data_IF_328259215555
#
_entry.id   IF_328259215555
#
_cell.length_a   1.000
_cell.length_b   1.000
_cell.length_c   1.000
_cell.angle_alpha   90.00
_cell.angle_beta   90.00
_cell.angle_gamma   90.00
#
_symmetry.space_group_name_H-M   'P 1'
#
loop_
_entity.id
_entity.type
_entity.pdbx_description
1 polymer ?
#
# COMPACT_ATOMS: atom_id res chain seq x y z
N UNK A 1 5.73 27.46 11.41
CA UNK A 1 6.09 26.05 10.56
C UNK A 1 6.10 25.95 8.86
N UNK A 2 7.39 26.31 8.38
CA UNK A 2 6.97 25.65 7.17
C UNK A 2 6.76 24.38 6.80
N UNK A 3 6.67 24.43 5.33
CA UNK A 3 6.25 22.72 5.09
C UNK A 3 8.00 21.80 5.26
N UNK A 4 8.91 22.43 4.41
CA UNK A 4 9.99 21.54 4.52
C UNK A 4 10.46 21.16 6.20
N UNK A 5 10.45 22.05 7.35
CA UNK A 5 10.19 21.82 9.04
C UNK A 5 9.58 20.63 9.04
N UNK A 6 7.91 20.60 8.50
CA UNK A 6 7.45 19.64 8.86
C UNK A 6 7.14 18.52 8.04
N UNK A 7 8.03 18.24 7.31
CA UNK A 7 8.78 17.02 6.67
C UNK A 7 9.64 16.47 7.85
N UNK A 8 10.52 17.22 8.11
CA UNK A 8 11.70 16.92 8.61
C UNK A 8 11.14 16.65 9.86
N UNK A 9 10.24 16.98 10.92
CA UNK A 9 10.07 16.50 12.18
C UNK A 9 9.24 15.46 12.20
N UNK A 10 8.04 15.29 11.22
CA UNK A 10 7.32 14.14 10.94
C UNK A 10 8.37 12.77 10.11
N UNK A 11 9.13 12.87 9.36
CA UNK A 11 9.63 12.16 9.11
C UNK A 11 10.92 11.30 10.66
N UNK A 12 11.39 12.36 11.23
CA UNK A 12 11.78 11.86 12.20
C UNK A 12 11.10 11.16 13.38
N UNK A 13 10.12 11.75 13.79
CA UNK A 13 9.50 10.98 14.29
C UNK A 13 8.63 9.73 14.36
N UNK A 14 8.71 9.57 12.56
CA UNK A 14 8.22 8.44 12.28
C UNK A 14 9.45 7.33 12.46
N UNK A 15 10.90 7.76 12.13
CA UNK A 15 11.86 6.71 12.02
C UNK A 15 12.30 6.57 13.49
N UNK A 16 11.90 7.21 14.35
CA UNK A 16 12.31 6.81 16.04
C UNK A 16 11.53 5.61 16.53
N UNK A 17 9.59 6.13 16.00
CA UNK A 17 8.71 5.26 16.60
C UNK A 17 8.70 4.14 15.95
N UNK A 18 8.92 3.92 14.60
CA UNK A 18 8.57 2.46 14.04
C UNK A 18 9.72 2.89 12.66
N UNK A 19 10.76 2.02 13.33
CA UNK A 19 12.60 2.35 12.42
C UNK A 19 12.11 0.87 11.50
N UNK A 20 11.43 -0.06 11.90
CA UNK A 20 10.64 -1.03 10.78
C UNK A 20 9.34 -0.84 10.31
N UNK A 21 9.25 -0.04 9.04
CA UNK A 21 7.61 -0.18 8.82
C UNK A 21 7.52 -1.12 7.61
N UNK A 22 6.76 -2.03 7.79
CA UNK A 22 6.45 -3.09 6.71
C UNK A 22 5.25 -3.18 5.91
N UNK A 23 4.90 -4.45 5.14
CA UNK A 23 3.52 -4.46 4.90
C UNK A 23 3.33 -5.55 6.03
N UNK A 24 1.81 -5.39 6.05
CA UNK A 24 1.21 -6.51 7.09
C UNK A 24 1.16 -7.88 6.18
N UNK A 25 1.17 -7.80 4.98
CA UNK A 25 0.86 -8.75 4.12
C UNK A 25 2.07 -10.03 3.85
N UNK A 26 1.46 -11.40 4.28
CA UNK A 26 2.18 -12.29 4.97
C UNK A 26 2.70 -13.11 3.45
N UNK A 27 3.88 -13.48 2.88
CA UNK A 27 4.44 -13.61 1.70
C UNK A 27 5.92 -14.18 1.78
N UNK A 28 6.26 -15.32 1.29
CA UNK A 28 7.96 -15.55 0.79
C UNK A 28 8.30 -15.71 -0.67
N UNK A 29 7.29 -15.22 -1.45
CA UNK A 29 8.27 -15.12 -2.64
C UNK A 29 7.39 -13.69 -3.63
N UNK A 30 8.06 -12.67 -4.11
CA UNK A 30 7.69 -11.67 -5.23
C UNK A 30 6.39 -12.04 -5.94
N UNK A 31 5.99 -13.90 -6.08
CA UNK A 31 4.95 -13.79 -6.55
C UNK A 31 3.70 -14.03 -5.41
N UNK A 32 3.96 -14.17 -4.72
CA UNK A 32 2.83 -14.52 -3.26
C UNK A 32 2.94 -13.33 -2.90
N UNK A 33 3.48 -12.02 -3.17
CA UNK A 33 3.53 -11.02 -2.84
C UNK A 33 2.59 -10.34 -3.88
N UNK A 34 2.63 -10.48 -4.91
CA UNK A 34 1.71 -9.94 -6.01
C UNK A 34 0.12 -10.65 -6.02
N UNK A 35 0.34 -12.01 -5.94
CA UNK A 35 -1.42 -12.56 -5.03
C UNK A 35 -1.54 -11.96 -4.06
N UNK A 36 -1.18 -11.52 -2.99
CA UNK A 36 -1.66 -10.82 -2.00
C UNK A 36 -2.26 -9.58 -2.57
N UNK A 37 -1.33 -8.53 -3.00
CA UNK A 37 -1.50 -7.43 -3.08
C UNK A 37 -2.86 -7.18 -4.40
N UNK A 38 -3.11 -7.83 -5.06
CA UNK A 38 -4.21 -8.06 -6.02
C UNK A 38 -5.67 -8.88 -4.91
N UNK A 39 -5.40 -9.61 -3.82
CA UNK A 39 -6.44 -10.03 -2.82
C UNK A 39 -6.43 -8.86 -2.17
N UNK A 40 -5.80 -8.00 -1.10
CA UNK A 40 -6.12 -6.94 -0.55
C UNK A 40 -6.68 -5.79 -1.29
N UNK A 41 -7.04 -5.73 -2.47
CA UNK A 41 -7.92 -4.53 -3.23
C UNK A 41 -9.74 -4.41 -2.45
N UNK A 42 -9.63 -3.35 -1.84
CA UNK A 42 -11.01 -3.61 -0.92
C UNK A 42 -11.50 -4.42 0.05
N UNK A 43 -10.23 -5.25 0.52
CA UNK A 43 -10.07 -6.81 1.55
C UNK A 43 -9.26 -5.95 2.35
N UNK A 44 -9.27 -6.21 3.83
CA UNK A 44 -8.04 -6.45 4.93
C UNK A 44 -7.01 -7.10 4.75
N UNK A 45 -6.11 -6.89 4.92
CA UNK A 45 -4.68 -7.60 4.97
C UNK A 45 -5.06 -8.95 5.69
N UNK A 46 -5.76 -8.72 7.14
CA UNK A 46 -5.82 -9.95 7.99
C UNK A 46 -6.67 -10.95 7.52
N UNK A 47 -7.86 -10.61 6.77
CA UNK A 47 -8.85 -11.72 5.18
C UNK A 47 -7.58 -12.17 4.51
N UNK A 48 -6.81 -11.16 4.22
CA UNK A 48 -5.90 -11.85 2.90
C UNK A 48 -5.01 -12.95 3.39
N UNK A 49 -4.59 -12.85 4.58
CA UNK A 49 -3.60 -13.56 5.25
C UNK A 49 -3.89 -14.68 5.86
N UNK A 50 -5.72 -14.85 6.25
CA UNK A 50 -6.44 -15.87 5.99
C UNK A 50 -6.35 -17.03 5.10
N UNK A 51 -6.31 -16.08 3.99
CA UNK A 51 -6.72 -17.08 3.14
C UNK A 51 -5.84 -17.39 1.78
N UNK A 52 -4.14 -16.51 1.94
CA UNK A 52 -3.38 -16.73 1.21
C UNK A 52 -2.76 -17.96 1.42
N UNK A 53 -2.68 -18.89 2.60
CA UNK A 53 -1.86 -20.16 2.87
C UNK A 53 -2.60 -21.44 2.22
N UNK A 54 -3.82 -21.56 1.98
CA UNK A 54 -4.46 -22.24 1.04
C UNK A 54 -4.07 -22.07 -0.21
N UNK A 55 -3.60 -20.84 -0.43
CA UNK A 55 -3.54 -21.01 -1.92
C UNK A 55 -2.52 -20.99 -2.47
N UNK A 56 -1.25 -21.11 -1.84
CA UNK A 56 -0.07 -21.15 -1.68
C UNK A 56 0.42 -22.73 -1.72
N UNK A 57 -0.55 -23.37 -1.07
CA UNK A 57 -0.27 -24.21 -0.47
C UNK A 57 -0.52 -25.32 -2.27
N UNK A 58 -2.13 -24.79 -2.54
CA UNK A 58 -2.50 -25.63 -4.03
C UNK A 58 -1.56 -24.67 -5.46
N UNK A 59 -1.54 -23.67 -4.97
CA UNK A 59 -0.99 -22.95 -6.32
C UNK A 59 0.62 -22.19 -6.15
N UNK A 60 1.52 -23.02 -5.26
CA UNK A 60 2.60 -22.10 -4.85
C UNK A 60 3.44 -21.29 -6.20
N UNK A 61 3.28 -21.38 -7.64
CA UNK A 61 4.15 -20.85 -8.41
C UNK A 61 3.49 -20.07 -9.65
N UNK A 62 3.61 -19.24 -10.86
CA UNK A 62 3.15 -18.88 -11.57
C UNK A 62 2.87 -19.60 -12.50
N UNK A 63 3.54 -21.09 -12.44
CA UNK A 63 3.05 -22.22 -13.22
C UNK A 63 2.19 -22.56 -12.96
N UNK A 64 1.81 -23.33 -11.39
CA UNK A 64 0.61 -23.93 -10.98
C UNK A 64 -0.72 -23.04 -11.07
N UNK A 65 -0.71 -21.94 -10.75
CA UNK A 65 -1.81 -20.87 -11.28
C UNK A 65 -2.20 -20.84 -12.26
N UNK A 66 -1.29 -21.17 -12.87
CA UNK A 66 -1.85 -20.66 -14.54
C UNK A 66 -2.15 -21.97 -15.34
N UNK A 67 -2.24 -22.78 -15.14
CA UNK A 67 -2.95 -24.15 -14.76
C UNK A 67 -4.26 -24.28 -14.77
N UNK A 68 -4.10 -23.16 -13.16
CA UNK A 68 -5.85 -23.56 -12.30
C UNK A 68 -7.19 -23.20 -13.16
N UNK A 69 -7.55 -23.92 -13.21
CA UNK A 69 -9.23 -24.05 -13.48
C UNK A 69 -10.02 -22.69 -12.50
N UNK A 70 -10.97 -22.04 -13.00
CA UNK A 70 -11.65 -20.98 -12.15
C UNK A 70 -12.40 -21.62 -10.87
N UNK A 71 -12.99 -22.66 -11.36
CA UNK A 71 -14.10 -23.84 -10.36
C UNK A 71 -12.38 -24.49 -8.74
N UNK A 72 -11.49 -23.99 -9.55
CA UNK A 72 -10.68 -24.88 -7.96
C UNK A 72 -9.86 -23.64 -7.78
N UNK A 73 -10.21 -22.55 -7.95
CA UNK A 73 -9.23 -21.63 -6.98
C UNK A 73 -10.50 -20.58 -6.36
N UNK A 74 -11.35 -20.43 -7.46
CA UNK A 74 -12.29 -19.45 -6.55
C UNK A 74 -12.81 -20.28 -5.26
N UNK A 75 -13.19 -21.26 -4.77
CA UNK A 75 -13.75 -21.59 -3.50
C UNK A 75 -12.75 -21.66 -2.82
N UNK A 76 -11.12 -20.97 -2.74
CA UNK A 76 -10.61 -20.68 -2.26
C UNK A 76 -10.25 -19.27 -1.58
N UNK A 77 -10.87 -18.28 -2.77
CA UNK A 77 -10.91 -16.89 -2.28
C UNK A 77 -12.73 -16.48 -2.50
N UNK A 78 -13.31 -17.37 -1.94
CA UNK A 78 -14.83 -16.43 -2.01
C UNK A 78 -15.36 -15.84 -1.03
N UNK A 79 -14.32 -15.64 0.18
CA UNK A 79 -14.52 -15.19 0.99
C UNK A 79 -13.59 -13.59 1.12
N UNK A 80 -12.89 -13.33 0.28
CA UNK A 80 -12.31 -12.09 -0.58
C UNK A 80 -13.96 -11.46 -1.45
N UNK A 81 -13.01 -9.56 -1.10
CA UNK A 81 -14.51 -8.87 -2.07
C UNK A 81 -14.10 -9.17 -3.61
N UNK A 82 -15.09 -9.17 -4.07
CA UNK A 82 -14.89 -9.22 -5.82
C UNK A 82 -14.28 -10.84 -6.19
N UNK A 83 -14.92 -11.56 -5.42
CA UNK A 83 -13.61 -13.75 -5.72
C UNK A 83 -14.05 -13.56 -7.52
N UNK A 84 -14.92 -13.52 -8.05
CA UNK A 84 -14.81 -13.79 -9.53
C UNK A 84 -13.87 -13.58 -10.82
N UNK A 85 -13.42 -11.43 -10.19
CA UNK A 85 -12.86 -10.80 -11.28
C UNK A 85 -11.52 -11.43 -10.50
N UNK A 86 -11.56 -11.55 -9.67
CA UNK A 86 -10.06 -11.87 -8.75
C UNK A 86 -9.35 -13.46 -9.02
N UNK A 87 -10.27 -14.11 -9.01
CA UNK A 87 -9.87 -15.67 -9.61
C UNK A 87 -9.48 -15.26 -11.48
N UNK A 88 -10.32 -14.60 -12.10
CA UNK A 88 -9.96 -14.27 -13.47
C UNK A 88 -8.35 -13.66 -13.47
N UNK A 89 -8.14 -12.14 -12.51
CA UNK A 89 -7.03 -11.51 -12.87
C UNK A 89 -5.99 -12.83 -12.03
N UNK A 90 -5.97 -13.00 -10.70
CA UNK A 90 -5.05 -13.98 -10.83
C UNK A 90 -4.31 -15.29 -11.77
N UNK A 91 -5.49 -15.81 -12.48
CA UNK A 91 -4.93 -17.01 -13.53
C UNK A 91 -4.31 -16.12 -14.67
N UNK A 92 -4.75 -15.31 -14.82
CA UNK A 92 -4.80 -14.51 -16.38
C UNK A 92 -3.28 -13.43 -15.90
N UNK A 93 -3.25 -13.13 -14.89
CA UNK A 93 -1.69 -12.57 -14.19
C UNK A 93 -0.83 -13.76 -14.54
N UNK A 94 -0.95 -14.78 -13.79
CA UNK A 94 0.38 -15.97 -13.64
C UNK A 94 0.60 -16.52 -15.24
N UNK A 95 -0.48 -16.52 -16.46
CA UNK A 95 -0.14 -16.93 -17.66
C UNK A 95 0.65 -15.82 -18.28
N UNK A 96 0.23 -14.20 -17.76
CA UNK A 96 1.01 -13.40 -19.01
C UNK A 96 2.42 -13.59 -18.25
N UNK A 97 2.35 -13.54 -16.71
CA UNK A 97 3.87 -13.66 -16.04
C UNK A 97 5.09 -15.27 -16.82
N UNK A 98 4.37 -16.21 -17.43
CA UNK A 98 4.95 -16.86 -18.21
C UNK A 98 5.24 -17.45 -19.51
N UNK A 99 3.88 -16.35 -19.94
CA UNK A 99 4.31 -16.16 -21.79
C UNK A 99 5.25 -15.17 -21.72
N UNK A 100 5.29 -13.28 -21.23
CA UNK A 100 6.27 -12.13 -21.28
C UNK A 100 6.98 -11.89 -20.24
N UNK A 101 7.61 -12.71 -19.45
CA UNK A 101 8.65 -12.86 -17.83
C UNK A 101 9.06 -13.95 -17.60
N UNK A 102 9.02 -14.73 -18.20
CA UNK A 102 9.66 -16.58 -17.82
C UNK A 102 9.56 -17.13 -16.40
N UNK A 103 8.08 -16.04 -16.05
CA UNK A 103 6.94 -16.26 -14.83
C UNK A 103 7.92 -15.94 -13.50
N UNK A 104 9.03 -14.58 -13.80
CA UNK A 104 9.42 -13.88 -12.85
C UNK A 104 8.04 -12.45 -12.55
N UNK A 105 8.52 -12.24 -11.56
CA UNK A 105 7.74 -10.90 -11.30
C UNK A 105 8.35 -9.62 -11.59
N UNK A 106 7.63 -8.81 -12.40
CA UNK A 106 8.76 -7.92 -13.21
C UNK A 106 9.02 -6.61 -12.46
N UNK A 107 9.91 -5.81 -12.31
CA UNK A 107 10.06 -4.53 -11.25
C UNK A 107 10.48 -3.18 -11.19
N UNK A 108 9.61 -3.24 -12.82
CA UNK A 108 9.15 -1.90 -13.88
C UNK A 108 7.69 -1.61 -13.43
N UNK A 109 7.20 -0.27 -13.35
CA UNK A 109 5.69 0.03 -13.09
C UNK A 109 4.90 -0.68 -14.25
N UNK A 110 5.78 0.21 -15.27
CA UNK A 110 5.13 -0.31 -16.86
C UNK A 110 4.51 -1.22 -17.24
N UNK A 111 5.94 -2.52 -16.93
CA UNK A 111 5.46 -4.08 -17.35
C UNK A 111 4.55 -4.54 -16.16
N UNK A 112 4.62 -3.85 -14.98
CA UNK A 112 3.37 -4.57 -13.62
C UNK A 112 2.14 -4.27 -14.23
N UNK A 113 1.53 -3.23 -14.87
CA UNK A 113 0.53 -2.51 -15.03
C UNK A 113 0.03 -3.30 -16.61
N UNK A 114 0.44 -3.83 -17.02
CA UNK A 114 0.15 -4.81 -18.43
C UNK A 114 -0.63 -6.29 -17.35
N UNK A 115 -0.11 -6.69 -16.35
CA UNK A 115 -0.89 -7.82 -16.15
C UNK A 115 -2.02 -7.75 -14.99
N UNK A 116 -3.23 -8.27 -15.58
CA UNK A 116 -4.37 -8.60 -15.01
C UNK A 116 -4.53 -8.11 -13.61
N UNK A 117 -5.32 -7.15 -13.16
CA UNK A 117 -5.82 -6.83 -11.45
C UNK A 117 -4.42 -5.91 -11.26
N UNK A 118 -3.74 -5.48 -11.97
CA UNK A 118 -2.46 -4.87 -11.36
C UNK A 118 -2.40 -3.20 -12.00
N UNK A 119 -3.13 -2.42 -10.91
CA UNK A 119 -3.11 -1.13 -11.53
C UNK A 119 -1.93 -0.36 -10.76
N UNK A 120 -1.68 1.09 -11.20
CA UNK A 120 -0.62 1.52 -10.99
C UNK A 120 -0.15 1.49 -9.37
N UNK A 121 -1.21 1.59 -8.17
CA UNK A 121 -1.19 1.75 -6.88
C UNK A 121 -0.55 0.09 -6.33
N UNK A 122 -0.80 -1.13 -7.23
CA UNK A 122 -0.74 -2.14 -7.20
C UNK A 122 0.96 -2.29 -7.50
N UNK A 123 1.55 -2.12 -8.55
CA UNK A 123 2.61 -1.50 -8.98
C UNK A 123 4.00 -1.30 -8.26
N UNK A 124 3.33 0.27 -7.54
CA UNK A 124 4.16 1.21 -6.73
C UNK A 124 4.08 0.23 -5.37
N UNK A 125 3.25 -0.73 -4.89
CA UNK A 125 3.47 -1.60 -3.76
C UNK A 125 4.64 -1.80 -4.15
N UNK A 126 4.77 -3.27 -5.34
CA UNK A 126 5.70 -4.29 -5.52
C UNK A 126 6.74 -3.84 -5.59
N UNK A 127 7.01 -2.75 -6.85
CA UNK A 127 8.58 -2.57 -6.65
C UNK A 127 8.50 -1.81 -5.17
N UNK A 128 8.14 -1.39 -4.52
CA UNK A 128 8.69 -0.54 -3.50
C UNK A 128 9.13 -1.77 -2.23
N UNK A 129 8.20 -2.69 -2.12
CA UNK A 129 8.25 -3.95 -1.19
C UNK A 129 9.43 -4.89 -1.56
N UNK A 130 9.72 -5.27 -2.92
CA UNK A 130 10.24 -6.01 -3.01
C UNK A 130 11.87 -5.37 -3.52
N UNK A 131 11.87 -4.08 -4.28
CA UNK A 131 13.39 -3.89 -4.98
C UNK A 131 14.08 -2.34 -3.78
N UNK A 132 12.86 -1.50 -3.15
CA UNK A 132 13.12 -0.78 -2.10
C UNK A 132 13.09 0.21 -3.29
N UNK A 133 12.27 0.07 -4.55
CA UNK A 133 12.14 1.63 -5.04
C UNK A 133 11.68 3.03 -4.47
N UNK A 134 11.73 3.79 -4.87
CA UNK A 134 11.31 5.29 -4.43
C UNK A 134 10.15 5.57 -4.71
N UNK A 135 9.12 4.25 -4.93
CA UNK A 135 7.79 4.40 -5.37
C UNK A 135 6.88 4.43 -4.25
N UNK A 136 5.84 5.77 -4.03
CA UNK A 136 5.09 6.14 -3.08
C UNK A 136 3.33 5.75 -3.86
N UNK A 137 3.35 4.16 -3.13
CA UNK A 137 1.59 3.94 -3.68
C UNK A 137 1.14 4.88 -2.30
N UNK A 138 -0.11 5.49 -3.03
CA UNK A 138 -0.79 6.16 -2.24
C UNK A 138 -2.29 5.97 -2.22
N UNK A 139 -2.58 4.93 -1.15
CA UNK A 139 -4.11 4.60 -0.95
C UNK A 139 -4.74 5.68 -0.21
N UNK A 140 -5.69 5.25 0.38
CA UNK A 140 -7.24 6.21 1.15
C UNK A 140 -5.85 6.44 2.19
N UNK A 141 -5.46 5.85 2.90
CA UNK A 141 -4.70 6.37 4.30
C UNK A 141 -3.53 7.37 3.57
N UNK A 142 -2.69 7.08 2.81
CA UNK A 142 -1.86 7.84 2.81
C UNK A 142 -2.11 8.70 2.46
N UNK A 143 -3.10 8.92 1.17
CA UNK A 143 -4.47 10.27 0.56
C UNK A 143 -4.63 11.30 1.73
N UNK A 144 -5.07 10.48 2.92
CA UNK A 144 -5.46 10.92 4.24
C UNK A 144 -5.04 11.69 4.71
N UNK A 145 -4.01 10.61 5.17
CA UNK A 145 -2.98 11.48 6.35
C UNK A 145 -2.01 12.52 6.05
N UNK A 146 -1.46 12.48 4.84
CA UNK A 146 -0.69 13.31 4.53
C UNK A 146 -1.22 14.84 4.05
N UNK A 147 -2.41 14.66 3.66
CA UNK A 147 -3.42 16.13 3.78
C UNK A 147 -3.42 16.64 4.85
N UNK A 148 -4.01 15.40 6.07
CA UNK A 148 -4.11 16.26 7.48
C UNK A 148 -3.30 17.16 8.10
N UNK A 149 -2.26 16.22 7.66
CA UNK A 149 -0.71 16.52 8.27
C UNK A 149 -0.19 17.97 7.67
N UNK A 150 -0.65 18.18 6.70
CA UNK A 150 -0.23 19.20 5.85
C UNK A 150 1.42 19.10 5.22
N UNK A 151 1.94 17.47 4.94
CA UNK A 151 2.69 17.50 3.76
C UNK A 151 2.65 17.91 2.33
N UNK A 152 1.07 17.43 2.35
CA UNK A 152 0.39 18.03 0.57
C UNK A 152 -0.17 19.16 0.80
N UNK A 153 -0.33 19.83 -0.21
CA UNK A 153 -1.49 21.05 -0.43
C UNK A 153 -3.02 20.49 -0.64
N UNK A 154 -3.96 21.40 -0.06
CA UNK A 154 -5.14 20.30 -0.43
C UNK A 154 -5.39 20.48 -2.17
N UNK A 155 -4.69 21.27 -2.87
CA UNK A 155 -5.51 21.37 -3.88
C UNK A 155 -5.24 19.77 -4.82
N UNK A 156 -3.60 19.66 -3.82
CA UNK A 156 -3.18 18.00 -4.59
C UNK A 156 -4.70 16.85 -4.59
N UNK A 157 -5.71 16.80 -5.11
CA UNK A 157 -6.96 15.99 -5.22
C UNK A 157 -6.89 15.03 -5.30
N UNK A 158 -5.95 14.49 -6.40
CA UNK A 158 -6.00 13.01 -6.71
C UNK A 158 -5.05 12.27 -6.23
N UNK A 159 -4.95 10.67 -6.14
CA UNK A 159 -3.58 10.26 -5.49
C UNK A 159 -2.49 10.60 -6.30
N UNK A 160 -2.23 10.17 -7.79
CA UNK A 160 -0.98 11.00 -8.69
C UNK A 160 -0.54 11.84 -8.16
N UNK A 161 -0.81 13.05 -7.96
CA UNK A 161 -0.96 14.31 -7.36
C UNK A 161 -0.58 14.27 -6.35
N UNK A 162 -0.91 13.36 -5.23
CA UNK A 162 -0.05 13.28 -3.55
C UNK A 162 0.82 12.77 -3.84
N UNK A 163 1.03 11.58 -5.08
CA UNK A 163 2.20 10.57 -4.92
C UNK A 163 3.19 11.96 -4.89
N UNK A 164 3.32 12.58 -6.56
CA UNK A 164 4.34 13.48 -6.98
C UNK A 164 4.71 14.51 -6.24
N UNK A 165 3.66 14.96 -5.08
CA UNK A 165 4.39 15.86 -3.83
C UNK A 165 5.40 15.12 -3.03
N UNK A 166 4.85 13.92 -2.62
CA UNK A 166 5.18 12.88 -1.48
C UNK A 166 6.87 12.77 -1.79
N UNK A 167 6.74 12.95 -3.01
CA UNK A 167 8.30 11.96 -3.78
C UNK A 167 8.93 13.45 -3.91
N UNK A 168 8.97 14.40 -3.79
CA UNK A 168 9.42 15.30 -3.88
C UNK A 168 10.19 16.09 -2.91
N UNK A 169 9.56 15.58 -1.75
CA UNK A 169 9.93 15.91 -0.38
C UNK A 169 10.14 15.24 0.76
N UNK A 170 9.90 14.00 0.22
CA UNK A 170 10.61 12.94 1.05
C UNK A 170 12.13 12.43 0.50
N UNK A 171 12.84 12.14 1.46
CA UNK A 171 14.25 11.35 1.20
C UNK A 171 14.06 10.25 0.10
N UNK A 172 14.72 10.44 -1.25
CA UNK A 172 15.22 9.10 -1.54
C UNK A 172 15.03 8.03 -1.17
N UNK A 173 16.05 7.82 0.16
CA UNK A 173 16.23 5.98 0.69
C UNK A 173 14.80 6.36 1.31
N UNK A 174 14.29 6.99 1.95
CA UNK A 174 13.09 6.86 2.72
C UNK A 174 11.66 6.70 2.34
N UNK A 175 11.75 6.79 1.02
CA UNK A 175 10.30 6.86 0.12
C UNK A 175 9.32 5.57 0.26
N UNK A 176 9.80 4.47 0.37
CA UNK A 176 9.41 2.92 0.31
C UNK A 176 9.15 2.85 1.80
N UNK A 177 10.25 3.56 3.12
CA UNK A 177 9.67 3.17 4.45
C UNK A 177 8.46 4.24 4.76
N UNK A 178 8.39 5.64 4.05
CA UNK A 178 7.64 6.74 4.74
C UNK A 178 6.22 6.24 4.14
N UNK A 179 6.23 5.56 2.68
CA UNK A 179 4.77 5.13 2.72
C UNK A 179 4.21 3.84 3.91
N UNK A 180 4.68 3.12 4.71
CA UNK A 180 4.39 2.35 5.08
C UNK A 180 4.18 3.44 6.81
N UNK A 181 4.72 3.99 7.03
CA UNK A 181 4.42 5.16 7.78
C UNK A 181 3.21 5.79 7.79
N UNK A 182 2.73 6.31 6.83
CA UNK A 182 1.89 7.02 6.43
C UNK A 182 0.23 5.96 6.57
N UNK A 183 0.56 4.80 6.00
CA UNK A 183 -0.20 3.41 5.87
C UNK A 183 -0.28 3.30 7.53
N UNK A 184 0.21 3.04 8.22
CA UNK A 184 0.49 2.65 9.42
C UNK A 184 -0.29 3.88 10.64
N UNK A 185 0.34 4.90 10.68
CA UNK A 185 -0.05 5.77 11.06
C UNK A 185 -1.89 6.56 10.84
N UNK A 186 -2.25 5.77 9.68
CA UNK A 186 -3.50 6.13 9.30
C UNK A 186 -4.30 4.78 9.38
N UNK A 187 -3.78 3.87 10.12
CA UNK A 187 -4.67 2.49 10.22
C UNK A 187 -5.07 2.82 11.88
N UNK A 188 -4.40 3.12 12.57
CA UNK A 188 -3.82 3.07 13.88
C UNK A 188 -4.07 4.99 15.16
N UNK A 189 -3.87 5.32 14.02
CA UNK A 189 -3.48 6.47 15.14
C UNK A 189 -4.47 7.95 14.34
N UNK A 190 -4.23 8.28 13.08
CA UNK A 190 -5.31 9.00 11.93
C UNK A 190 -6.28 8.43 11.32
N UNK A 191 -7.25 7.88 12.26
CA UNK A 191 -8.42 7.44 11.80
C UNK A 191 -9.28 8.18 10.75
N UNK A 192 -10.13 7.64 10.04
CA UNK A 192 -10.65 8.32 9.00
C UNK A 192 -11.61 9.24 9.74
N UNK A 193 -12.40 8.05 10.76
CA UNK A 193 -13.33 8.81 12.16
C UNK A 193 -12.82 8.82 13.09
N UNK A 194 -12.93 9.89 13.75
CA UNK A 194 -12.36 9.84 15.24
C UNK A 194 -11.10 9.86 15.28
N UNK A 195 -10.21 10.55 14.69
CA UNK A 195 -8.83 10.38 14.74
C UNK A 195 -8.18 10.92 16.42
N UNK A 196 -7.27 9.79 16.32
CA UNK A 196 -6.89 9.93 18.21
C UNK A 196 -5.45 11.23 18.40
N UNK A 197 -5.95 12.10 18.55
CA UNK A 197 -5.24 13.53 18.12
C UNK A 197 -4.49 13.54 19.74
N UNK A 198 -5.17 13.15 20.61
CA UNK A 198 -4.93 13.59 21.68
C UNK A 198 -4.01 12.77 22.30
N UNK A 199 -3.58 11.95 21.89
CA UNK A 199 -2.50 10.86 21.89
C UNK A 199 -1.28 10.70 20.72
N UNK A 200 -1.54 11.68 19.93
CA UNK A 200 -0.52 11.87 18.49
C UNK A 200 0.23 12.40 18.44
N UNK A 201 1.80 11.90 18.94
CA UNK A 201 3.17 12.44 18.81
C UNK A 201 3.56 13.17 17.95
N UNK A 202 2.77 13.35 16.36
CA UNK A 202 2.92 14.18 15.35
C UNK A 202 2.25 15.76 15.58
N UNK A 203 1.29 15.91 16.70
CA UNK A 203 0.38 16.49 17.00
C UNK A 203 0.71 17.98 16.87
N UNK A 204 1.93 18.29 17.47
CA UNK A 204 2.39 19.60 17.36
C UNK A 204 2.89 20.37 15.82
N UNK A 205 3.34 19.36 15.37
CA UNK A 205 3.36 19.44 13.62
C UNK A 205 2.16 19.16 12.80
N UNK A 206 1.44 18.74 13.52
CA UNK A 206 0.33 18.47 12.32
C UNK A 206 -0.84 19.98 12.31
N UNK A 207 -1.28 20.40 10.85
CA UNK A 207 -1.63 21.15 10.51
C UNK A 207 -3.23 21.25 10.85
N UNK A 208 -3.64 20.08 10.83
CA UNK A 208 -5.43 19.98 11.12
C UNK A 208 -5.33 19.91 12.47
N UNK A 209 -4.38 18.88 13.23
CA UNK A 209 -4.54 18.86 14.90
C UNK A 209 -4.21 20.17 15.24
N UNK A 210 -3.88 21.08 14.98
CA UNK A 210 -3.24 22.07 15.59
C UNK A 210 -4.43 23.21 15.06
N UNK A 211 -5.59 23.06 14.24
CA UNK A 211 -6.68 24.04 13.75
C UNK A 211 -8.07 23.56 14.89
N UNK A 212 -7.85 22.08 15.48
CA UNK A 212 -8.73 21.52 16.06
C UNK A 212 -8.52 21.92 17.47
N UNK A 213 -7.28 21.57 17.66
CA UNK A 213 -6.97 22.57 19.40
C UNK A 213 -6.89 24.12 19.42
N UNK A 214 -7.05 24.84 18.46
CA UNK A 214 -7.85 26.18 18.79
C UNK A 214 -9.35 26.08 18.88
N UNK A 215 -9.49 25.83 18.03
CA UNK A 215 -11.17 25.32 18.20
C UNK A 215 -11.66 24.83 19.68
N UNK A 216 -11.33 24.43 20.23
CA UNK A 216 -11.93 23.34 21.84
C UNK A 216 -11.24 24.54 22.46
N UNK A 217 -10.19 25.68 22.71
CA UNK A 217 -9.60 26.43 23.78
C UNK A 217 -10.67 27.77 23.42
N UNK A 218 -11.51 28.23 22.47
CA UNK A 218 -12.40 28.90 22.19
C UNK A 218 -13.96 28.45 23.07
#
# INVERSE_FOLDING_TARGET
MTKKERYSHVLNYFQQQMPIAETELTYESPFQLLVAVILSAQCTDKRVNETTPLIFKKFPSPESMALAQFDDLFPLIKSISYPNNKTKHLIGMSQLLLKNFNGEVPMTIDALVTLPGVGRKTANVITSVIDQQPNMAVDTHVFRVSRRIGLVPMTATTPLAVEKELIKHVPTQQVHTAHHWLILHGRYTCLARSPKCASCGILSFCKEGNKNKKASSE
#
